data_IF_434975709239
#
_entry.id   IF_434975709239
#
_cell.length_a   1.000
_cell.length_b   1.000
_cell.length_c   1.000
_cell.angle_alpha   90.00
_cell.angle_beta   90.00
_cell.angle_gamma   90.00
#
_symmetry.space_group_name_H-M   'P 1'
#
loop_
_entity.id
_entity.type
_entity.pdbx_description
1 polymer ?
#
# COMPACT_ATOMS: atom_id res chain seq x y z
N UNK A 1 -17.48 -13.42 -5.18
CA UNK A 1 -16.04 -12.60 -5.38
C UNK A 1 -16.77 -11.67 -4.75
N UNK A 2 -15.26 -11.35 -3.45
CA UNK A 2 -15.42 -10.31 -1.99
C UNK A 2 -16.10 -9.26 -2.71
N UNK A 3 -16.20 -8.40 -4.00
CA UNK A 3 -16.73 -7.18 -4.46
C UNK A 3 -18.42 -6.97 -4.62
N UNK A 4 -18.95 -8.30 -4.52
CA UNK A 4 -20.38 -8.36 -4.28
C UNK A 4 -21.04 -8.04 -2.67
N UNK A 5 -19.98 -7.67 -1.72
CA UNK A 5 -20.26 -7.39 -0.65
C UNK A 5 -20.44 -6.17 -0.18
N UNK A 6 -21.75 -5.20 0.02
CA UNK A 6 -21.87 -3.82 0.25
C UNK A 6 -21.10 -2.64 0.76
N UNK A 7 -20.24 -3.50 1.82
CA UNK A 7 -19.55 -2.98 2.56
C UNK A 7 -18.10 -2.91 2.12
N UNK A 8 -17.58 -3.88 1.59
CA UNK A 8 -16.45 -3.63 0.20
C UNK A 8 -17.00 -2.66 -1.31
N UNK A 9 -17.65 -2.36 -1.56
CA UNK A 9 -17.87 -1.24 -2.36
C UNK A 9 -17.87 0.04 -1.81
N UNK A 10 -18.83 0.07 -1.04
CA UNK A 10 -18.78 1.40 -0.14
C UNK A 10 -17.00 1.80 0.17
N UNK A 11 -16.71 1.26 0.71
CA UNK A 11 -15.17 1.03 0.98
C UNK A 11 -14.07 1.54 -0.27
N UNK A 12 -14.46 0.68 -1.21
CA UNK A 12 -13.66 1.16 -2.04
C UNK A 12 -14.35 2.63 -2.76
N UNK A 13 -15.47 2.77 -2.52
CA UNK A 13 -16.05 4.33 -3.21
C UNK A 13 -15.34 5.35 -2.45
N UNK A 14 -15.41 5.06 -0.46
CA UNK A 14 -14.91 6.02 -0.29
C UNK A 14 -13.41 6.56 -0.93
N UNK A 15 -12.62 5.37 -0.78
CA UNK A 15 -11.18 5.07 -1.14
C UNK A 15 -11.02 6.25 -2.40
N UNK A 16 -11.54 5.59 -3.55
CA UNK A 16 -11.60 6.81 -4.92
C UNK A 16 -11.39 7.88 -4.65
N UNK A 17 -12.51 8.77 -4.01
CA UNK A 17 -13.53 9.93 -3.73
C UNK A 17 -12.40 10.39 -2.74
N UNK A 18 -11.55 10.44 -1.89
CA UNK A 18 -10.24 10.55 -0.92
C UNK A 18 -9.14 10.52 -1.54
N UNK A 19 -9.13 9.58 -3.10
CA UNK A 19 -7.55 9.49 -3.79
C UNK A 19 -7.84 11.25 -4.48
N UNK A 20 -9.05 11.25 -5.33
CA UNK A 20 -9.39 12.52 -6.13
C UNK A 20 -9.48 13.64 -4.92
N UNK A 21 -9.96 14.13 -4.11
CA UNK A 21 -9.93 14.97 -3.07
C UNK A 21 -8.64 15.29 -2.90
N UNK A 22 -7.76 14.23 -2.68
CA UNK A 22 -6.09 14.51 -2.79
C UNK A 22 -5.32 15.26 -3.90
N UNK A 23 -5.83 14.27 -4.89
CA UNK A 23 -5.60 15.42 -6.49
C UNK A 23 -5.59 16.25 -6.78
N UNK A 24 -7.13 16.93 -6.07
CA UNK A 24 -7.75 18.06 -6.27
C UNK A 24 -7.01 19.12 -5.49
N UNK A 25 -6.29 18.64 -4.41
CA UNK A 25 -6.22 19.67 -3.64
C UNK A 25 -4.63 20.19 -3.58
N UNK A 26 -3.99 18.99 -4.14
CA UNK A 26 -2.12 19.11 -4.58
C UNK A 26 -1.80 18.93 -5.49
N UNK A 27 -2.62 18.35 -6.83
CA UNK A 27 -2.26 18.23 -8.28
C UNK A 27 -2.42 19.56 -9.05
N UNK A 28 -1.63 19.06 -10.46
CA UNK A 28 -2.05 20.40 -11.10
C UNK A 28 -2.22 19.79 -12.49
N UNK A 29 -1.58 20.27 -13.74
CA UNK A 29 -1.98 19.67 -15.20
C UNK A 29 -0.72 18.60 -15.40
N UNK A 30 0.80 18.97 -14.67
CA UNK A 30 1.37 18.02 -15.29
C UNK A 30 1.40 17.01 -14.28
N UNK A 31 0.99 17.25 -12.87
CA UNK A 31 1.14 16.05 -11.97
C UNK A 31 -0.07 15.49 -11.22
N UNK A 32 0.03 14.32 -11.02
CA UNK A 32 -1.66 13.59 -9.88
C UNK A 32 -0.48 13.15 -8.87
N UNK A 33 -0.93 13.37 -7.38
CA UNK A 33 0.19 12.71 -6.67
C UNK A 33 -0.42 11.43 -6.00
N UNK A 34 -1.78 11.32 -6.43
CA UNK A 34 -2.21 9.72 -6.06
C UNK A 34 -2.52 9.09 -7.24
N UNK A 35 -2.26 8.14 -8.16
CA UNK A 35 -2.42 7.31 -9.05
C UNK A 35 -2.83 5.89 -8.39
N UNK A 36 -4.16 5.56 -8.50
CA UNK A 36 -4.90 4.92 -8.32
C UNK A 36 -5.28 3.71 -8.83
N UNK A 37 -4.52 2.19 -8.73
CA UNK A 37 -5.35 1.43 -9.96
C UNK A 37 -5.53 0.21 -9.40
N UNK A 38 -7.01 -0.04 -10.09
CA UNK A 38 -8.07 -0.96 -9.86
C UNK A 38 -7.86 -2.03 -10.51
N UNK A 39 -7.80 -3.24 -9.81
CA UNK A 39 -8.04 -4.79 -10.72
C UNK A 39 -6.81 -5.33 -10.50
N UNK A 40 -7.00 -6.57 -11.13
CA UNK A 40 -5.78 -7.45 -11.53
C UNK A 40 -4.21 -7.58 -12.53
N UNK A 41 -2.99 -6.84 -12.01
CA UNK A 41 -2.38 -7.05 -13.11
C UNK A 41 -1.22 -7.48 -12.19
N UNK A 42 -0.79 -8.64 -12.71
CA UNK A 42 0.63 -9.37 -11.92
C UNK A 42 1.91 -8.38 -12.22
N UNK A 43 1.73 -8.29 -13.38
CA UNK A 43 3.00 -7.99 -14.51
C UNK A 43 3.33 -6.62 -13.59
N UNK A 44 2.18 -5.32 -14.01
CA UNK A 44 2.40 -4.08 -12.79
C UNK A 44 2.70 -3.81 -11.76
N UNK A 45 2.58 -5.22 -10.44
CA UNK A 45 2.26 -4.92 -9.18
C UNK A 45 4.42 -5.58 -9.13
N UNK A 46 4.28 -6.67 -9.90
CA UNK A 46 5.61 -6.66 -9.48
C UNK A 46 6.38 -5.76 -10.29
N UNK A 47 6.22 -5.24 -10.95
CA UNK A 47 7.48 -3.81 -11.51
C UNK A 47 7.03 -3.06 -10.36
N UNK A 48 6.38 -2.62 -9.66
CA UNK A 48 6.06 -1.50 -9.04
C UNK A 48 7.04 -1.91 -7.73
N UNK A 49 7.03 -3.15 -7.03
CA UNK A 49 7.90 -3.86 -6.40
C UNK A 49 9.43 -3.37 -6.45
N UNK A 50 9.89 -3.46 -7.94
CA UNK A 50 11.25 -3.39 -8.28
C UNK A 50 11.79 -1.86 -7.95
N UNK A 51 10.69 -1.08 -8.19
CA UNK A 51 10.81 0.12 -8.26
C UNK A 51 10.34 1.41 -7.32
N UNK A 52 10.07 0.73 -6.18
CA UNK A 52 9.45 2.10 -5.04
C UNK A 52 10.60 2.66 -4.04
N UNK A 53 10.89 3.97 -3.89
CA UNK A 53 11.48 4.19 -3.18
C UNK A 53 11.04 4.09 -1.31
N UNK A 54 9.46 3.90 -1.57
CA UNK A 54 9.03 3.34 -0.25
C UNK A 54 7.89 2.42 -0.73
N UNK A 55 8.06 1.45 0.29
CA UNK A 55 6.50 0.68 0.85
C UNK A 55 5.76 0.56 1.74
N UNK A 56 4.84 0.89 1.60
CA UNK A 56 3.27 1.29 2.80
C UNK A 56 2.46 0.11 2.88
N UNK A 57 3.04 -0.91 3.96
CA UNK A 57 2.34 -2.36 4.49
C UNK A 57 1.71 -1.66 5.90
N UNK A 58 0.81 -1.17 5.89
CA UNK A 58 -0.04 -0.75 7.24
C UNK A 58 -1.36 -1.26 7.53
N UNK A 59 -1.36 -2.66 7.78
CA UNK A 59 -2.87 -3.23 8.00
C UNK A 59 -3.14 -3.32 9.24
N UNK A 60 -4.39 -2.36 9.51
CA UNK A 60 -4.97 -3.37 11.13
C UNK A 60 -4.60 -4.41 12.01
N UNK A 61 -4.90 -5.31 11.41
CA UNK A 61 -4.81 -6.58 11.79
C UNK A 61 -4.43 -7.94 10.25
N UNK A 62 -3.38 -8.01 10.14
CA UNK A 62 -3.18 -8.97 9.05
C UNK A 62 -2.33 -10.39 9.50
N UNK A 63 -2.34 -11.54 9.20
CA UNK A 63 -1.63 -12.48 9.34
C UNK A 63 -0.12 -12.72 9.02
N UNK A 64 -0.48 -12.24 7.78
CA UNK A 64 0.82 -12.84 6.80
C UNK A 64 1.09 -12.00 5.56
N UNK A 65 1.21 -10.76 5.28
CA UNK A 65 0.60 -10.24 4.02
C UNK A 65 2.23 -10.70 3.40
N UNK A 66 2.47 -11.70 2.54
CA UNK A 66 3.75 -10.94 1.65
C UNK A 66 4.57 -10.35 1.06
N UNK A 67 3.28 -9.61 0.87
CA UNK A 67 4.05 -8.13 0.09
C UNK A 67 5.21 -7.37 0.80
N UNK A 68 5.19 -7.53 2.02
CA UNK A 68 6.05 -7.01 3.38
C UNK A 68 7.54 -8.02 2.83
N UNK A 69 7.19 -9.00 2.32
CA UNK A 69 8.53 -10.31 2.42
C UNK A 69 8.49 -10.10 0.79
N UNK A 70 8.00 -9.99 -0.07
CA UNK A 70 8.13 -9.85 -1.48
C UNK A 70 8.94 -8.52 -2.35
N UNK A 71 8.39 -7.63 -1.73
CA UNK A 71 8.76 -6.18 -2.09
C UNK A 71 10.34 -6.07 -2.04
N UNK A 72 10.96 -5.83 -0.67
CA UNK A 72 12.18 -5.56 -0.08
C UNK A 72 13.30 -6.61 -1.27
N UNK A 73 12.71 -7.85 -1.15
CA UNK A 73 13.09 -8.84 -2.20
C UNK A 73 13.54 -8.58 -3.46
N UNK A 74 12.69 -7.93 -4.47
CA UNK A 74 12.65 -7.59 -5.64
C UNK A 74 13.28 -5.89 -5.51
N UNK A 75 12.85 -5.28 -4.81
CA UNK A 75 13.56 -3.89 -5.22
C UNK A 75 14.57 -3.80 -5.92
N UNK A 76 15.20 -2.84 -6.35
CA UNK A 76 16.70 -2.14 -7.25
C UNK A 76 16.29 -0.79 -7.12
N UNK A 77 15.81 0.02 -5.99
CA UNK A 77 16.33 1.06 -5.32
C UNK A 77 16.19 1.53 -4.07
N UNK A 78 16.81 0.51 -3.12
CA UNK A 78 17.36 0.53 -2.16
C UNK A 78 15.94 1.31 -1.20
N UNK A 79 14.80 1.26 -1.65
CA UNK A 79 13.79 1.52 -0.74
C UNK A 79 13.49 1.30 0.66
N UNK A 80 12.78 1.51 1.51
CA UNK A 80 12.47 1.69 2.50
C UNK A 80 10.84 0.70 2.81
N UNK A 81 11.18 0.08 3.50
CA UNK A 81 9.76 -0.71 4.30
C UNK A 81 8.82 -0.30 5.68
N UNK A 82 8.28 0.52 5.44
CA UNK A 82 7.07 0.97 6.75
C UNK A 82 5.98 -0.03 6.81
N UNK A 83 5.87 -0.76 7.55
CA UNK A 83 5.11 -1.86 8.22
C UNK A 83 4.66 -1.97 9.60
N UNK A 84 3.45 -1.96 9.16
CA UNK A 84 2.56 -1.90 10.71
C UNK A 84 2.51 -3.02 11.62
N UNK A 85 2.48 -2.40 12.87
CA UNK A 85 2.75 -3.43 13.87
C UNK A 85 1.70 -4.65 13.98
N UNK A 86 1.27 -4.45 13.55
CA UNK A 86 -0.28 -5.52 13.14
C UNK A 86 -0.46 -6.31 12.17
N UNK A 87 0.36 -5.78 11.14
CA UNK A 87 1.11 -7.14 10.40
C UNK A 87 1.68 -8.50 10.74
N UNK A 88 1.71 -9.78 10.93
CA UNK A 88 2.16 -10.93 11.55
C UNK A 88 3.80 -10.71 10.30
N UNK A 89 4.00 -9.97 9.26
CA UNK A 89 5.41 -10.00 8.78
C UNK A 89 6.23 -8.67 9.90
N UNK A 90 5.74 -8.21 11.07
CA UNK A 90 6.60 -7.58 11.95
C UNK A 90 7.28 -8.33 13.04
N UNK A 91 6.58 -9.22 13.07
CA UNK A 91 7.69 -9.98 14.01
C UNK A 91 9.17 -11.03 13.40
N UNK A 92 8.81 -10.43 12.02
CA UNK A 92 10.15 -11.27 11.12
C UNK A 92 11.49 -9.75 10.62
N UNK A 93 10.82 -8.81 10.09
CA UNK A 93 10.98 -8.17 9.50
C UNK A 93 11.10 -6.50 10.67
N UNK A 94 10.60 -6.36 11.43
CA UNK A 94 10.81 -5.56 12.60
C UNK A 94 11.91 -4.28 12.58
N UNK A 95 12.77 -5.34 12.73
CA UNK A 95 14.36 -4.92 13.07
C UNK A 95 15.09 -4.23 11.56
N UNK A 96 14.47 -4.63 10.13
CA UNK A 96 14.72 -4.24 9.24
C UNK A 96 13.76 -2.60 8.44
N UNK A 97 12.57 -2.70 9.35
CA UNK A 97 11.42 -1.75 8.55
C UNK A 97 11.40 -0.68 9.44
N UNK A 98 10.49 0.44 8.94
CA UNK A 98 10.01 1.39 9.47
C UNK A 98 8.74 0.95 10.47
N UNK A 99 8.68 0.66 11.78
CA UNK A 99 7.61 0.16 12.10
C UNK A 99 6.44 1.15 12.88
N UNK A 100 5.18 0.87 12.48
CA UNK A 100 4.49 2.10 13.11
C UNK A 100 3.31 1.27 13.04
N UNK A 101 2.44 2.09 14.20
CA UNK A 101 0.73 2.10 14.37
C UNK A 101 0.24 2.85 13.23
N UNK A 102 -0.85 1.61 13.06
CA UNK A 102 -1.97 2.17 12.06
C UNK A 102 -2.92 2.87 12.43
N UNK A 103 -2.63 3.45 13.60
CA UNK A 103 -3.95 4.11 14.29
C UNK A 103 -3.21 5.83 14.22
N UNK A 104 -1.97 5.78 13.95
CA UNK A 104 -1.45 6.72 14.41
C UNK A 104 -0.75 7.53 12.97
N UNK A 105 -1.60 8.73 12.30
CA UNK A 105 -1.63 9.54 11.32
C UNK A 105 -0.94 10.73 11.59
#
# INVERSE_FOLDING_TARGET
>A
SRLSIEEYQQYLEEIVVLAQRINLKYGDREWQPVKSYIGENYARSVAAMRLYDVLLVNPIIDGMNLVAKEGPVVNEQDGVLVLSEGAGASEELGEGALVVSPYDV
#
